data_IF_115903368945
#
_entry.id   IF_115903368945
#
_cell.length_a   1.000
_cell.length_b   1.000
_cell.length_c   1.000
_cell.angle_alpha   90.00
_cell.angle_beta   90.00
_cell.angle_gamma   90.00
#
_symmetry.space_group_name_H-M   'P 1'
#
loop_
_entity.id
_entity.type
_entity.pdbx_description
1 polymer ?
#
# COMPACT_ATOMS: atom_id res chain seq x y z
N UNK A 1 40.16 55.50 5.26
CA UNK A 1 39.80 55.06 6.79
C UNK A 1 40.00 55.95 7.85
N UNK A 2 39.64 56.51 8.45
CA UNK A 2 39.96 56.97 10.02
C UNK A 2 40.31 55.85 11.03
N UNK A 3 41.35 55.59 12.04
CA UNK A 3 41.66 54.73 12.77
C UNK A 3 40.08 54.06 13.41
N UNK A 4 38.96 55.14 14.03
CA UNK A 4 38.30 54.73 14.29
C UNK A 4 37.12 54.14 13.20
N UNK A 5 37.10 54.07 12.11
CA UNK A 5 36.66 53.43 11.00
C UNK A 5 37.00 52.17 11.21
N UNK A 6 38.19 51.95 11.04
CA UNK A 6 38.94 50.51 10.53
C UNK A 6 38.66 49.41 12.19
N UNK A 7 38.45 50.30 13.67
CA UNK A 7 38.12 49.59 14.92
C UNK A 7 36.78 49.48 14.86
N UNK A 8 35.89 50.33 14.19
CA UNK A 8 34.29 49.76 14.12
C UNK A 8 34.01 48.55 13.25
N UNK A 9 34.72 48.81 11.82
CA UNK A 9 34.92 47.74 10.63
C UNK A 9 34.83 46.34 11.72
N UNK A 10 36.25 46.32 12.30
CA UNK A 10 36.67 45.21 12.87
C UNK A 10 35.78 44.22 13.78
N UNK A 11 35.19 45.24 14.48
CA UNK A 11 33.99 44.69 15.44
C UNK A 11 32.57 44.24 14.40
N UNK A 12 32.41 45.22 13.57
CA UNK A 12 31.40 44.64 13.20
C UNK A 12 31.73 43.13 12.33
N UNK A 13 32.60 42.92 11.63
CA UNK A 13 32.97 41.62 11.24
C UNK A 13 33.09 40.40 12.24
N UNK A 14 33.43 40.98 13.38
CA UNK A 14 33.59 39.78 14.16
C UNK A 14 32.60 39.37 14.86
N UNK A 15 31.53 40.22 15.05
CA UNK A 15 30.11 39.71 15.07
C UNK A 15 29.42 39.11 14.11
N UNK A 16 30.05 39.69 13.02
CA UNK A 16 28.93 38.71 11.68
C UNK A 16 29.52 37.20 11.80
N UNK A 17 31.10 36.98 12.10
CA UNK A 17 31.63 35.68 12.07
C UNK A 17 31.44 35.06 13.50
N UNK A 18 31.01 35.53 14.30
CA UNK A 18 30.41 35.02 15.52
C UNK A 18 28.88 34.50 15.33
N UNK A 19 27.89 35.21 14.91
CA UNK A 19 26.46 35.38 15.19
C UNK A 19 26.21 34.41 14.17
N UNK A 20 26.83 34.44 12.48
CA UNK A 20 26.13 33.69 11.51
C UNK A 20 26.67 31.94 12.27
N UNK A 21 27.82 31.42 12.42
CA UNK A 21 27.82 30.24 12.61
C UNK A 21 26.70 29.80 14.00
N UNK A 22 26.84 30.78 14.66
CA UNK A 22 26.27 30.47 16.12
C UNK A 22 24.56 30.21 16.09
N UNK A 23 23.89 30.85 15.02
CA UNK A 23 22.80 30.57 14.35
C UNK A 23 22.44 29.95 13.58
N UNK A 24 23.40 29.19 12.89
CA UNK A 24 23.29 27.72 12.08
C UNK A 24 23.28 26.67 13.21
N UNK A 25 24.58 26.75 13.98
CA UNK A 25 24.56 25.72 14.79
C UNK A 25 23.51 25.53 16.36
N UNK A 26 22.49 26.71 16.45
CA UNK A 26 21.49 26.79 17.00
C UNK A 26 20.36 26.26 16.80
N UNK A 27 20.45 27.30 15.40
CA UNK A 27 19.06 26.97 14.04
C UNK A 27 19.16 25.16 13.71
N UNK A 28 20.09 24.55 13.66
CA UNK A 28 20.16 23.25 13.53
C UNK A 28 19.63 22.39 14.50
N UNK A 29 19.79 22.50 15.75
CA UNK A 29 19.40 21.83 17.09
C UNK A 29 18.04 22.05 17.26
N UNK A 30 17.64 23.54 16.92
CA UNK A 30 16.35 23.92 16.90
C UNK A 30 15.35 22.96 15.82
N UNK A 31 15.63 23.20 14.86
CA UNK A 31 15.09 22.65 13.81
C UNK A 31 15.66 20.73 13.98
N UNK A 32 16.28 20.56 14.41
CA UNK A 32 16.38 19.05 14.44
C UNK A 32 15.85 18.02 15.25
N UNK A 33 15.31 19.32 16.57
CA UNK A 33 14.59 18.38 17.39
C UNK A 33 12.55 18.70 17.51
N UNK A 34 11.61 19.85 16.26
CA UNK A 34 10.92 19.72 15.88
C UNK A 34 10.97 18.12 15.26
N UNK A 35 9.79 17.60 16.15
CA UNK A 35 9.14 16.69 15.34
C UNK A 35 8.46 17.00 13.68
N UNK A 36 9.04 16.20 13.43
CA UNK A 36 8.72 16.35 11.84
C UNK A 36 7.34 15.91 11.25
N UNK A 37 6.86 16.75 10.92
CA UNK A 37 5.10 16.29 10.62
C UNK A 37 5.28 15.03 10.15
N UNK A 38 4.29 14.19 10.80
CA UNK A 38 4.38 12.56 10.15
C UNK A 38 4.96 11.99 8.88
N UNK A 39 4.43 12.13 7.90
CA UNK A 39 4.18 12.20 6.78
C UNK A 39 6.03 12.48 6.24
N UNK A 40 6.79 13.29 7.24
CA UNK A 40 8.18 13.58 6.98
C UNK A 40 9.26 12.65 7.62
N UNK A 41 8.65 12.40 8.63
CA UNK A 41 9.51 10.87 9.54
C UNK A 41 10.20 9.87 8.30
N UNK A 42 11.23 10.30 8.45
CA UNK A 42 11.67 8.75 7.77
C UNK A 42 11.60 7.72 8.58
N UNK A 43 10.84 6.46 8.28
CA UNK A 43 11.02 5.91 9.17
C UNK A 43 12.21 4.84 8.72
N UNK A 44 12.92 4.41 9.04
CA UNK A 44 13.75 3.26 8.72
C UNK A 44 13.11 1.61 8.87
N UNK A 45 11.80 1.58 9.99
CA UNK A 45 11.03 0.88 10.12
C UNK A 45 9.80 0.87 9.56
N UNK A 46 9.30 1.57 8.60
CA UNK A 46 7.84 1.59 7.90
C UNK A 46 7.64 0.60 6.51
N UNK A 47 9.77 0.24 6.29
CA UNK A 47 9.26 -0.69 5.01
C UNK A 47 10.20 -1.91 5.18
N UNK A 48 9.99 -2.18 6.12
CA UNK A 48 10.67 -3.51 6.46
C UNK A 48 9.60 -4.37 7.42
N UNK A 49 9.20 -5.52 7.04
CA UNK A 49 8.09 -6.34 7.27
C UNK A 49 9.30 -7.35 8.73
N UNK A 50 7.62 -7.63 9.66
CA UNK A 50 8.59 -8.87 10.76
C UNK A 50 8.84 -9.87 10.25
N UNK A 51 10.55 -10.37 11.21
CA UNK A 51 11.02 -12.11 10.31
C UNK A 51 9.60 -12.93 10.20
N UNK A 52 8.69 -12.94 11.12
CA UNK A 52 7.12 -13.65 11.68
C UNK A 52 6.87 -13.22 9.72
N UNK A 53 6.30 -12.41 9.52
CA UNK A 53 5.68 -12.30 7.65
C UNK A 53 6.86 -12.83 7.07
N UNK A 54 7.85 -12.57 6.86
CA UNK A 54 8.48 -13.23 6.00
C UNK A 54 8.76 -14.73 6.17
N UNK A 55 8.68 -15.72 7.54
CA UNK A 55 8.28 -16.67 7.31
C UNK A 55 7.17 -17.49 7.12
N UNK A 56 6.20 -16.67 6.92
CA UNK A 56 4.88 -17.00 7.17
C UNK A 56 4.19 -17.34 5.57
N UNK A 57 4.54 -15.55 4.91
CA UNK A 57 3.81 -15.57 3.73
C UNK A 57 5.37 -15.42 2.57
N UNK A 58 4.29 -15.46 1.04
CA UNK A 58 4.97 -15.15 0.01
C UNK A 58 5.31 -13.77 -0.04
N UNK A 59 6.66 -13.78 -0.36
CA UNK A 59 7.01 -11.90 -0.36
C UNK A 59 6.97 -11.87 -2.18
N UNK A 60 6.09 -10.69 -2.14
CA UNK A 60 6.62 -10.37 -3.62
C UNK A 60 7.28 -8.75 -4.31
N UNK A 61 7.69 -8.58 -4.59
CA UNK A 61 8.58 -7.48 -4.67
C UNK A 61 8.14 -6.78 -5.54
N UNK A 62 8.66 -5.42 -5.45
CA UNK A 62 7.75 -3.97 -6.28
C UNK A 62 7.63 -3.92 -7.95
N UNK A 63 7.53 -5.30 -8.41
CA UNK A 63 6.83 -5.46 -9.75
C UNK A 63 5.05 -5.72 -9.64
N UNK A 64 4.49 -5.24 -10.83
CA UNK A 64 2.91 -5.80 -10.67
C UNK A 64 2.91 -6.87 -10.30
N UNK A 65 1.98 -6.80 -9.50
CA UNK A 65 1.57 -8.56 -8.67
C UNK A 65 1.30 -9.19 -9.70
N UNK A 66 0.76 -9.25 -11.15
CA UNK A 66 0.59 -9.85 -12.57
C UNK A 66 1.39 -10.70 -12.86
N UNK A 67 2.52 -10.07 -12.76
CA UNK A 67 3.77 -10.56 -13.61
C UNK A 67 4.20 -11.31 -12.73
N UNK A 68 4.45 -11.22 -11.55
CA UNK A 68 5.35 -12.51 -10.49
C UNK A 68 4.04 -13.65 -10.23
N UNK A 69 2.83 -13.60 -10.84
CA UNK A 69 1.99 -14.79 -10.22
C UNK A 69 1.69 -15.81 -11.41
N UNK A 70 2.05 -16.96 -11.64
CA UNK A 70 1.86 -17.77 -13.04
C UNK A 70 0.67 -18.23 -12.95
N UNK A 71 0.37 -18.03 -14.15
CA UNK A 71 -1.73 -18.09 -14.73
C UNK A 71 -1.46 -19.66 -14.97
N UNK A 72 -2.99 -20.21 -13.93
CA UNK A 72 -2.82 -21.52 -13.88
C UNK A 72 -4.17 -22.12 -14.50
N UNK A 73 -4.87 -20.87 -14.88
CA UNK A 73 -6.44 -20.79 -14.99
C UNK A 73 -7.06 -20.03 -16.49
N UNK A 74 -7.47 -20.41 -17.21
CA UNK A 74 -8.02 -19.92 -18.58
C UNK A 74 -8.62 -18.51 -18.59
N UNK A 75 -9.11 -18.74 -17.68
CA UNK A 75 -9.46 -16.77 -17.10
C UNK A 75 -8.87 -15.99 -15.67
N UNK A 76 -8.64 -15.36 -15.35
CA UNK A 76 -7.99 -14.40 -14.37
C UNK A 76 -8.69 -13.10 -14.21
N UNK A 77 -8.51 -13.08 -12.60
CA UNK A 77 -9.39 -12.11 -12.38
C UNK A 77 -8.51 -11.16 -11.20
N UNK A 78 -7.97 -9.93 -11.39
CA UNK A 78 -7.15 -9.17 -10.36
C UNK A 78 -8.37 -8.24 -9.58
N UNK A 79 -8.58 -8.61 -8.38
CA UNK A 79 -9.29 -7.28 -7.38
C UNK A 79 -8.34 -6.60 -6.61
N UNK A 80 -8.58 -5.28 -6.91
CA UNK A 80 -7.64 -4.43 -5.96
C UNK A 80 -9.01 -3.91 -5.18
N UNK A 81 -8.55 -4.16 -3.92
CA UNK A 81 -9.19 -4.00 -2.82
C UNK A 81 -9.02 -2.72 -1.84
N UNK A 82 -9.92 -1.41 -2.05
CA UNK A 82 -9.43 -0.26 -1.13
C UNK A 82 -8.90 -0.71 0.25
N UNK A 83 -8.34 0.25 0.90
CA UNK A 83 -8.09 0.21 2.57
C UNK A 83 -7.68 -1.08 3.34
N UNK A 84 -7.08 -2.06 2.40
CA UNK A 84 -6.39 -3.26 2.82
C UNK A 84 -5.41 -3.50 2.32
N UNK A 85 -4.65 -3.19 3.92
CA UNK A 85 -3.30 -2.94 4.15
C UNK A 85 -2.50 -3.93 5.09
N UNK A 86 -1.19 -4.24 5.32
CA UNK A 86 -0.41 -5.37 5.91
C UNK A 86 -0.95 -4.58 7.63
N UNK A 87 -1.37 -5.15 8.65
CA UNK A 87 -1.59 -4.68 10.47
C UNK A 87 0.06 -5.16 11.03
N UNK A 88 0.35 -4.37 11.77
CA UNK A 88 1.60 -4.44 12.72
C UNK A 88 0.94 -5.49 13.50
N UNK A 89 -0.26 -5.95 14.16
CA UNK A 89 -0.80 -7.22 14.78
C UNK A 89 -0.98 -8.17 13.66
N UNK A 90 -0.33 -9.44 13.85
CA UNK A 90 -0.83 -10.40 12.78
C UNK A 90 -1.32 -11.32 12.89
N UNK A 91 -2.32 -10.87 14.40
CA UNK A 91 -3.33 -11.59 14.46
C UNK A 91 -4.59 -11.39 13.24
N UNK A 92 -4.58 -9.94 13.21
CA UNK A 92 -5.38 -9.42 12.49
C UNK A 92 -5.34 -9.72 11.00
N UNK A 93 -4.16 -10.27 10.53
CA UNK A 93 -3.77 -10.47 9.56
C UNK A 93 -4.67 -12.03 9.13
N UNK A 94 -4.21 -12.62 9.81
CA UNK A 94 -4.14 -13.94 9.73
C UNK A 94 -5.65 -14.53 9.90
N UNK A 95 -6.39 -13.76 11.05
CA UNK A 95 -8.26 -14.08 10.85
C UNK A 95 -8.65 -12.97 9.13
N UNK A 96 -8.19 -12.20 8.30
CA UNK A 96 -8.46 -11.90 7.15
C UNK A 96 -8.29 -12.55 6.06
N UNK A 97 -7.18 -13.31 6.26
CA UNK A 97 -6.83 -14.64 5.19
C UNK A 97 -7.58 -15.78 5.66
N UNK A 98 -8.15 -16.08 6.97
CA UNK A 98 -8.67 -17.14 7.58
C UNK A 98 -10.34 -17.18 6.64
N UNK A 99 -10.89 -16.53 5.99
CA UNK A 99 -11.83 -16.50 5.42
C UNK A 99 -11.77 -17.60 4.26
N UNK A 100 -10.45 -17.31 3.93
CA UNK A 100 -10.25 -18.19 2.16
C UNK A 100 -9.88 -19.42 2.79
N UNK A 101 -9.80 -20.29 4.24
CA UNK A 101 -9.11 -21.16 4.40
C UNK A 101 -9.85 -22.20 3.68
N UNK A 102 -11.20 -22.35 2.94
CA UNK A 102 -12.00 -23.69 2.86
C UNK A 102 -12.19 -23.60 0.74
N UNK A 103 -10.71 -22.91 0.58
CA UNK A 103 -10.93 -22.44 -0.74
C UNK A 103 -9.35 -22.83 -0.79
N UNK A 104 -8.94 -23.18 -2.35
CA UNK A 104 -7.68 -23.62 -2.70
C UNK A 104 -7.00 -22.02 -2.69
N UNK A 105 -5.82 -21.86 -1.97
CA UNK A 105 -5.01 -20.35 -2.05
C UNK A 105 -3.60 -20.23 -1.54
N UNK A 106 -2.73 -19.01 -2.21
CA UNK A 106 -1.80 -19.11 -1.71
C UNK A 106 -2.11 -17.61 -0.71
N UNK A 107 -1.22 -17.33 0.51
CA UNK A 107 -0.91 -15.80 0.79
C UNK A 107 0.00 -15.50 0.58
N UNK A 108 0.22 -14.03 -0.47
CA UNK A 108 1.12 -13.14 -0.22
C UNK A 108 1.08 -11.62 0.44
N UNK A 109 2.78 -11.29 0.37
CA UNK A 109 2.77 -9.91 0.88
C UNK A 109 3.32 -9.43 0.10
N UNK A 110 2.89 -8.18 -1.05
CA UNK A 110 3.21 -7.75 -1.69
C UNK A 110 3.82 -6.23 -1.85
N UNK A 111 5.02 -5.73 -1.84
CA UNK A 111 5.60 -4.49 -1.54
C UNK A 111 5.40 -3.60 -2.59
N UNK A 112 4.87 -2.46 -2.50
CA UNK A 112 4.36 -1.70 -3.48
C UNK A 112 5.48 -0.12 -3.32
N UNK A 113 5.55 0.65 -4.37
CA UNK A 113 6.13 1.72 -4.84
C UNK A 113 5.71 2.79 -4.15
N UNK A 114 4.80 3.20 -4.22
CA UNK A 114 3.54 4.04 -3.59
C UNK A 114 2.34 3.49 -3.01
N UNK A 115 1.65 4.13 -1.37
CA UNK A 115 0.78 3.33 -1.09
C UNK A 115 -0.62 4.54 -1.48
N UNK A 116 -0.82 3.96 -2.56
CA UNK A 116 -2.19 5.00 -2.99
C UNK A 116 -3.05 3.80 -4.54
N UNK A 117 -4.08 3.89 -4.14
CA UNK A 117 -4.71 3.21 -5.25
C UNK A 117 -4.93 3.49 -6.23
N UNK A 118 -4.98 4.81 -6.90
CA UNK A 118 -4.65 5.62 -7.95
C UNK A 118 -3.17 4.68 -8.84
N UNK A 119 -2.43 4.88 -8.16
CA UNK A 119 -1.10 4.11 -8.23
C UNK A 119 -1.63 2.53 -8.77
N UNK A 120 -1.91 2.27 -7.59
CA UNK A 120 -2.20 0.35 -7.75
C UNK A 120 -2.79 0.21 -9.20
N UNK A 121 -4.15 1.02 -9.58
CA UNK A 121 -4.84 0.96 -10.61
C UNK A 121 -3.83 1.10 -12.16
N UNK A 122 -3.26 1.91 -11.71
CA UNK A 122 -2.23 2.59 -12.78
C UNK A 122 -0.66 1.54 -13.38
N UNK A 123 -0.28 0.51 -11.94
CA UNK A 123 0.63 -0.10 -12.27
C UNK A 123 0.04 -1.38 -12.48
N UNK A 124 -1.25 -2.13 -11.90
CA UNK A 124 -1.48 -3.66 -11.94
C UNK A 124 -2.83 -3.38 -12.90
N UNK A 125 -3.12 -2.07 -13.80
CA UNK A 125 -3.95 -2.45 -14.82
C UNK A 125 -3.32 -2.22 -15.87
N UNK A 126 -1.99 -1.91 -16.32
CA UNK A 126 -1.43 -1.59 -17.75
C UNK A 126 -2.04 -2.57 -19.01
N UNK A 127 -3.74 -1.85 -18.96
CA UNK A 127 -4.11 -2.66 -20.45
C UNK A 127 -3.62 -2.18 -21.55
N UNK A 128 -2.61 -3.33 -22.37
CA UNK A 128 -2.05 -3.08 -23.71
C UNK A 128 -2.57 -4.66 -24.31
N UNK A 129 -3.46 -5.08 -24.00
CA UNK A 129 -4.57 -6.12 -24.65
C UNK A 129 -5.42 -5.91 -25.02
N UNK A 130 -6.20 -6.82 -26.27
CA UNK A 130 -6.96 -6.81 -26.45
C UNK A 130 -8.00 -7.54 -25.77
N UNK A 131 -7.39 -8.62 -24.85
CA UNK A 131 -8.19 -9.88 -24.05
C UNK A 131 -8.43 -9.18 -22.33
N UNK A 132 -8.47 -7.76 -22.16
CA UNK A 132 -7.90 -7.48 -21.08
C UNK A 132 -9.31 -6.18 -20.89
N UNK A 133 -10.19 -6.14 -20.03
CA UNK A 133 -10.58 -5.33 -19.50
C UNK A 133 -10.41 -4.41 -17.64
N UNK A 134 -10.46 -3.51 -18.04
CA UNK A 134 -11.00 -2.70 -16.54
C UNK A 134 -11.75 -1.79 -16.09
N UNK A 135 -12.67 -2.54 -15.19
CA UNK A 135 -13.59 -2.56 -14.48
C UNK A 135 -13.54 -1.74 -12.76
N UNK A 136 -14.33 -0.61 -12.99
CA UNK A 136 -14.48 0.43 -11.52
C UNK A 136 -15.84 0.21 -10.91
N UNK A 137 -16.54 -1.12 -10.46
CA UNK A 137 -17.87 -1.37 -10.49
C UNK A 137 -17.73 -2.31 -8.94
N UNK A 138 -18.68 -2.66 -8.71
CA UNK A 138 -19.38 -3.56 -7.36
C UNK A 138 -18.93 -4.89 -7.88
N UNK A 139 -18.63 -5.73 -6.74
CA UNK A 139 -18.19 -7.33 -6.91
C UNK A 139 -19.49 -7.56 -7.80
N UNK A 140 -20.80 -7.44 -7.49
CA UNK A 140 -22.04 -8.18 -7.86
C UNK A 140 -21.92 -8.17 -9.44
N UNK A 141 -21.20 -7.55 -10.08
CA UNK A 141 -21.78 -7.25 -11.42
C UNK A 141 -20.68 -8.27 -12.27
N UNK A 142 -19.40 -8.71 -11.51
CA UNK A 142 -18.56 -9.47 -12.12
C UNK A 142 -19.13 -10.98 -12.49
N UNK A 143 -20.27 -11.40 -12.10
CA UNK A 143 -20.68 -13.01 -12.32
C UNK A 143 -20.94 -13.13 -13.67
N UNK A 144 -21.81 -12.01 -14.53
CA UNK A 144 -22.25 -11.15 -15.53
C UNK A 144 -20.90 -11.59 -16.76
N UNK A 145 -19.72 -10.84 -16.09
CA UNK A 145 -18.73 -10.46 -16.90
C UNK A 145 -17.75 -11.96 -17.23
N UNK A 146 -17.86 -12.51 -16.23
CA UNK A 146 -17.45 -13.99 -16.14
C UNK A 146 -17.99 -14.81 -17.24
N UNK A 147 -19.37 -15.07 -16.88
CA UNK A 147 -20.17 -15.93 -18.33
C UNK A 147 -20.46 -15.48 -18.91
N UNK A 148 -20.24 -14.42 -19.26
CA UNK A 148 -20.56 -13.80 -20.91
C UNK A 148 -20.02 -12.98 -21.67
N UNK A 149 -18.10 -12.67 -21.27
CA UNK A 149 -17.59 -12.43 -22.06
C UNK A 149 -16.01 -13.50 -22.00
N UNK A 150 -15.55 -12.88 -23.26
CA UNK A 150 -14.06 -13.42 -23.91
C UNK A 150 -13.07 -12.61 -23.37
N UNK A 151 -13.14 -11.82 -22.29
CA UNK A 151 -12.14 -11.57 -21.55
C UNK A 151 -11.29 -12.75 -20.86
N UNK A 152 -9.83 -13.13 -20.93
CA UNK A 152 -9.23 -13.61 -20.38
C UNK A 152 -8.75 -13.44 -19.02
N UNK A 153 -8.77 -11.64 -18.84
CA UNK A 153 -8.24 -10.67 -17.71
C UNK A 153 -9.16 -9.97 -17.51
N UNK A 154 -9.45 -9.94 -16.18
CA UNK A 154 -10.19 -9.17 -15.94
C UNK A 154 -9.87 -8.55 -14.59
N UNK A 155 -9.98 -7.13 -14.63
CA UNK A 155 -9.00 -6.15 -13.77
C UNK A 155 -10.49 -5.11 -12.73
N UNK A 156 -10.43 -5.29 -11.60
CA UNK A 156 -11.70 -4.35 -10.78
C UNK A 156 -11.01 -3.78 -9.78
N UNK A 157 -11.01 -2.76 -8.84
CA UNK A 157 -11.20 -1.78 -7.90
C UNK A 157 -12.40 -2.19 -7.57
N UNK A 158 -12.30 -2.52 -5.88
CA UNK A 158 -13.22 -2.01 -4.67
C UNK A 158 -13.46 -1.27 -4.23
N UNK A 159 -14.02 0.23 -3.95
CA UNK A 159 -14.11 1.77 -3.20
C UNK A 159 -14.83 0.99 -2.41
N UNK A 160 -15.81 0.23 -1.80
CA UNK A 160 -16.51 0.15 -1.21
C UNK A 160 -16.12 0.15 0.38
N UNK A 161 -15.07 -0.03 0.63
CA UNK A 161 -13.68 -0.24 1.81
C UNK A 161 -13.05 1.23 2.43
N UNK A 162 -13.09 1.92 1.26
CA UNK A 162 -12.84 3.35 1.92
C UNK A 162 -13.36 3.91 2.92
N UNK A 163 -14.86 3.50 3.10
CA UNK A 163 -15.58 4.52 4.11
C UNK A 163 -16.02 3.08 5.33
N UNK A 164 -15.14 2.41 5.45
CA UNK A 164 -15.31 0.63 5.98
C UNK A 164 -14.91 0.76 7.49
N UNK A 165 -15.98 0.20 8.32
CA UNK A 165 -15.21 -0.84 9.31
C UNK A 165 -14.61 -1.82 8.67
N UNK A 166 -13.70 -2.64 9.98
CA UNK A 166 -13.64 -3.68 9.65
C UNK A 166 -14.65 -5.02 8.81
N UNK A 167 -15.99 -4.85 9.23
CA UNK A 167 -16.64 -5.83 8.78
C UNK A 167 -17.03 -5.36 7.10
N UNK A 168 -17.02 -4.24 7.00
CA UNK A 168 -17.15 -3.89 5.57
C UNK A 168 -16.13 -4.90 4.49
N UNK A 169 -14.90 -4.70 5.39
CA UNK A 169 -13.61 -5.39 4.53
C UNK A 169 -14.14 -7.13 4.38
N UNK A 170 -14.43 -7.82 5.57
CA UNK A 170 -14.67 -8.46 5.76
C UNK A 170 -15.83 -9.10 4.78
N UNK A 171 -17.39 -8.05 4.88
CA UNK A 171 -18.17 -8.78 3.57
C UNK A 171 -17.60 -9.09 2.55
N UNK A 172 -16.55 -7.73 1.89
CA UNK A 172 -15.99 -8.06 0.93
C UNK A 172 -15.51 -9.25 0.48
N UNK A 173 -14.19 -9.69 1.27
CA UNK A 173 -13.73 -10.72 1.33
C UNK A 173 -14.53 -12.03 1.54
N UNK A 174 -15.42 -12.26 1.90
CA UNK A 174 -16.34 -13.01 2.01
C UNK A 174 -17.32 -13.23 0.66
N UNK A 175 -17.20 -12.42 0.06
CA UNK A 175 -18.09 -12.24 -1.01
C UNK A 175 -17.45 -12.59 -2.35
N UNK A 176 -15.94 -12.54 -2.03
CA UNK A 176 -14.90 -12.90 -2.94
C UNK A 176 -14.87 -14.29 -2.71
N UNK A 177 -14.76 -14.56 -1.47
CA UNK A 177 -14.66 -16.53 -0.83
C UNK A 177 -15.61 -17.21 -1.62
N UNK A 178 -17.06 -17.02 -1.72
CA UNK A 178 -18.05 -17.09 -2.55
C UNK A 178 -18.16 -17.31 -3.87
N UNK A 179 -17.18 -16.15 -4.64
CA UNK A 179 -17.26 -16.01 -5.62
C UNK A 179 -16.73 -17.07 -6.27
N UNK A 180 -15.40 -16.94 -5.53
CA UNK A 180 -14.33 -18.04 -6.14
C UNK A 180 -15.07 -20.13 -5.97
N UNK A 181 -15.51 -20.08 -4.78
CA UNK A 181 -16.83 -21.28 -5.29
C UNK A 181 -17.73 -21.40 -6.30
N UNK A 182 -18.21 -20.40 -6.49
CA UNK A 182 -19.23 -20.40 -8.05
C UNK A 182 -18.49 -20.23 -8.97
N UNK A 183 -17.30 -20.21 -9.04
CA UNK A 183 -16.24 -19.63 -10.42
C UNK A 183 -14.83 -20.65 -10.21
N UNK A 184 -14.76 -22.09 -10.26
CA UNK A 184 -13.45 -22.88 -9.52
C UNK A 184 -12.89 -22.88 -10.89
N UNK A 185 -13.08 -22.41 -12.22
CA UNK A 185 -12.30 -22.07 -13.37
C UNK A 185 -11.32 -21.08 -13.70
N UNK A 186 -11.33 -20.10 -12.62
CA UNK A 186 -10.89 -18.69 -12.82
C UNK A 186 -9.96 -18.63 -11.69
N UNK A 187 -8.89 -18.30 -11.76
CA UNK A 187 -7.59 -17.72 -11.12
C UNK A 187 -7.99 -15.91 -10.35
N UNK A 188 -8.66 -15.92 -9.22
CA UNK A 188 -8.63 -14.33 -8.59
C UNK A 188 -6.94 -14.11 -7.90
N UNK A 189 -7.02 -13.11 -8.03
CA UNK A 189 -5.88 -12.75 -7.34
C UNK A 189 -6.36 -10.83 -6.87
N UNK A 190 -6.68 -11.23 -5.14
CA UNK A 190 -6.91 -10.13 -4.67
C UNK A 190 -6.02 -9.87 -3.88
N UNK A 191 -5.44 -8.01 -4.10
CA UNK A 191 -4.80 -7.50 -3.32
C UNK A 191 -4.88 -5.90 -2.44
N UNK A 192 -4.42 -5.89 -1.41
CA UNK A 192 -4.91 -4.68 -0.94
C UNK A 192 -4.26 -3.72 -1.89
N UNK A 193 -5.20 -2.47 -2.39
CA UNK A 193 -5.19 -1.38 -2.92
C UNK A 193 -4.14 -0.21 -2.11
N UNK A 194 -3.95 0.17 -0.84
CA UNK A 194 -3.27 0.72 -0.16
C UNK A 194 -4.15 0.27 1.26
N UNK A 195 -3.30 1.15 2.42
CA UNK A 195 -3.12 0.90 4.09
C UNK A 195 -4.75 1.66 4.39
N UNK A 196 -5.40 1.13 4.92
CA UNK A 196 -6.73 2.07 5.05
C UNK A 196 -6.58 3.57 5.72
N UNK A 197 -6.48 4.16 4.46
CA UNK A 197 -6.19 5.91 4.53
C UNK A 197 -7.20 6.83 5.40
N UNK A 198 -8.47 6.29 5.41
CA UNK A 198 -9.45 6.57 5.87
C UNK A 198 -10.03 6.41 7.94
N UNK A 199 -8.43 5.65 8.31
CA UNK A 199 -8.81 5.56 9.44
C UNK A 199 -8.11 6.81 10.07
N UNK A 200 -8.40 6.78 11.50
CA UNK A 200 -7.66 8.37 12.26
C UNK A 200 -5.87 7.91 12.62
N UNK A 201 -4.95 9.46 12.51
CA UNK A 201 -3.57 8.74 12.46
C UNK A 201 -2.67 7.63 12.99
N UNK A 202 -3.88 7.25 14.23
CA UNK A 202 -3.96 6.10 15.03
C UNK A 202 -3.76 4.99 14.34
N UNK A 203 -5.14 4.33 13.88
CA UNK A 203 -5.16 3.41 12.68
C UNK A 203 -4.37 3.21 11.82
N UNK A 204 -3.70 4.51 11.24
CA UNK A 204 -3.34 4.69 10.44
C UNK A 204 -1.67 3.68 10.91
N UNK A 205 -1.46 4.12 11.75
CA UNK A 205 -0.36 3.69 12.38
C UNK A 205 -0.17 2.12 13.09
N UNK A 206 -0.96 1.46 12.77
CA UNK A 206 -0.73 -0.02 12.97
C UNK A 206 -1.33 -0.50 11.66
N UNK A 207 -0.31 0.07 10.51
CA UNK A 207 -0.08 -0.85 9.60
C UNK A 207 1.38 -0.33 8.69
N UNK A 208 1.96 -1.50 8.23
CA UNK A 208 3.28 -1.25 7.55
C UNK A 208 2.94 -0.19 5.69
N UNK A 209 3.65 0.73 5.98
CA UNK A 209 3.79 1.45 4.55
C UNK A 209 4.23 1.06 3.67
N UNK A 210 3.44 1.02 2.60
CA UNK A 210 3.99 -0.05 1.25
C UNK A 210 3.59 -1.14 1.01
N UNK A 211 2.98 -2.13 2.35
CA UNK A 211 3.11 -3.43 2.01
C UNK A 211 1.38 -3.89 2.12
N UNK A 212 1.21 -4.23 1.21
CA UNK A 212 -0.59 -5.01 0.84
C UNK A 212 -0.62 -6.05 0.73
N UNK A 213 -1.66 -6.94 1.61
CA UNK A 213 -1.86 -8.33 1.45
C UNK A 213 -2.07 -8.41 0.23
N UNK A 214 -1.61 -10.16 -0.33
CA UNK A 214 -2.24 -10.58 -1.42
C UNK A 214 -2.74 -12.25 -1.42
N UNK A 215 -3.83 -12.34 -1.95
CA UNK A 215 -4.58 -13.93 -1.90
C UNK A 215 -4.94 -14.22 -3.27
N UNK A 216 -4.29 -15.64 -4.07
CA UNK A 216 -4.35 -15.91 -4.85
C UNK A 216 -4.79 -17.36 -4.90
N UNK A 217 -6.29 -17.29 -5.56
CA UNK A 217 -7.01 -18.30 -5.52
C UNK A 217 -7.36 -19.19 -6.79
N UNK A 218 -7.08 -20.40 -6.26
CA UNK A 218 -7.19 -21.34 -7.42
C UNK A 218 -7.82 -22.22 -8.10
#
# INVERSE_FOLDING_TARGET
>A
MTKSQKINLAIFLAFIVFTIPLSYVLGSDFMGKQEKPWHMQGAVHEDSLSQEYLSKYKILDKVPVTLQIERHKEKRVLILIDAWGVPFDEQKLAKEFAIFKDVPHEYAIHKRLKNVTKHAELVEFRSDSAESIFVTDKLINLDSLLENSDYKTIALTIHDSKEGSEENLRNVLNDIAELMKKFPNVQLIVQGAHRSILGTPETRRQYYAHWVPVVILN
#
